data_IF_474785254306
#
_entry.id   IF_474785254306
#
_cell.length_a   1.000
_cell.length_b   1.000
_cell.length_c   1.000
_cell.angle_alpha   90.00
_cell.angle_beta   90.00
_cell.angle_gamma   90.00
#
_symmetry.space_group_name_H-M   'P 1'
#
loop_
_entity.id
_entity.type
_entity.pdbx_description
1 polymer ?
#
# COMPACT_ATOMS: atom_id res chain seq x y z
N UNK A 1 -20.47 5.30 7.68
CA UNK A 1 -20.55 7.01 7.54
C UNK A 1 -20.68 6.30 6.28
N UNK A 2 -21.69 7.51 5.26
CA UNK A 2 -21.54 7.96 3.82
C UNK A 2 -20.79 9.15 3.95
N UNK A 3 -20.39 9.02 2.62
CA UNK A 3 -19.06 10.04 1.92
C UNK A 3 -20.12 10.73 0.94
N UNK A 4 -20.67 11.85 1.30
CA UNK A 4 -21.68 13.23 0.00
C UNK A 4 -20.36 13.51 -0.51
N UNK A 5 -21.04 13.60 -2.01
CA UNK A 5 -20.53 14.29 -3.01
C UNK A 5 -21.59 15.00 -3.82
N UNK A 6 -20.91 16.26 -4.66
CA UNK A 6 -22.31 16.69 -5.30
C UNK A 6 -22.87 16.15 -6.80
N UNK A 7 -22.92 14.74 -6.78
CA UNK A 7 -23.40 13.60 -6.96
C UNK A 7 -24.46 12.68 -6.29
N UNK A 8 -24.05 12.68 -4.79
CA UNK A 8 -25.16 11.60 -4.19
C UNK A 8 -23.84 11.27 -3.06
N UNK A 9 -24.23 10.09 -2.30
CA UNK A 9 -23.62 9.60 -1.31
C UNK A 9 -23.21 8.19 -1.66
N UNK A 10 -22.03 7.79 -1.03
CA UNK A 10 -21.44 6.52 -1.43
C UNK A 10 -20.99 6.13 0.50
N UNK A 11 -20.83 4.70 0.58
CA UNK A 11 -20.66 4.31 1.78
C UNK A 11 -18.88 3.92 1.46
N UNK A 12 -18.24 4.80 2.26
CA UNK A 12 -17.16 4.74 2.46
C UNK A 12 -16.15 3.55 2.67
N UNK A 13 -16.93 2.23 3.71
CA UNK A 13 -16.87 1.39 3.91
C UNK A 13 -16.97 0.13 2.89
N UNK A 14 -18.31 0.13 2.11
CA UNK A 14 -17.93 -0.48 1.35
C UNK A 14 -17.44 -0.55 -0.32
N UNK A 15 -17.37 1.12 -0.68
CA UNK A 15 -16.27 1.53 -1.63
C UNK A 15 -15.12 1.17 -1.31
N UNK A 16 -14.31 0.90 -0.09
CA UNK A 16 -13.17 0.66 -0.06
C UNK A 16 -12.78 -0.94 0.20
N UNK A 17 -13.74 -1.54 0.90
CA UNK A 17 -13.32 -2.87 1.54
C UNK A 17 -14.50 -4.01 0.68
N UNK A 18 -14.97 -3.76 -0.08
CA UNK A 18 -16.17 -4.83 -0.35
C UNK A 18 -15.17 -5.99 -1.06
N UNK A 19 -15.51 -7.19 -0.85
CA UNK A 19 -14.86 -8.16 -1.32
C UNK A 19 -15.10 -8.20 -3.27
N UNK A 20 -14.17 -8.40 -3.84
CA UNK A 20 -14.13 -8.60 -5.15
C UNK A 20 -14.30 -9.90 -5.72
N UNK A 21 -15.09 -10.75 -5.05
CA UNK A 21 -15.67 -12.26 -5.38
C UNK A 21 -16.52 -12.79 -6.06
N UNK A 22 -17.72 -11.90 -6.01
CA UNK A 22 -18.70 -12.22 -7.10
C UNK A 22 -18.62 -11.02 -8.24
N UNK A 23 -18.64 -11.33 -9.61
CA UNK A 23 -18.45 -9.94 -11.06
C UNK A 23 -18.94 -8.72 -10.12
N UNK A 24 -17.70 -8.07 -10.57
CA UNK A 24 -17.47 -6.49 -10.17
C UNK A 24 -19.33 -5.42 -10.42
N UNK A 25 -19.52 -6.37 -12.21
CA UNK A 25 -21.12 -5.99 -12.01
C UNK A 25 -22.07 -5.82 -11.40
N UNK A 26 -22.07 -6.81 -10.19
CA UNK A 26 -23.15 -6.86 -9.02
C UNK A 26 -23.32 -6.31 -8.13
N UNK A 27 -22.32 -4.58 -7.98
CA UNK A 27 -21.99 -3.97 -7.13
C UNK A 27 -22.81 -2.71 -7.17
N UNK A 28 -23.87 -2.54 -6.80
CA UNK A 28 -25.06 -1.47 -6.64
C UNK A 28 -24.93 -0.18 -6.20
N UNK A 29 -26.06 0.88 -5.84
CA UNK A 29 -26.22 1.90 -5.52
C UNK A 29 -25.07 1.81 -3.84
N UNK A 30 -24.59 2.67 -3.17
CA UNK A 30 -23.97 3.52 -2.36
C UNK A 30 -21.98 2.92 -3.01
N UNK A 31 -21.48 1.60 -3.84
CA UNK A 31 -20.74 1.25 -3.75
C UNK A 31 -20.06 1.76 -5.26
N UNK A 32 -20.66 1.87 -6.53
CA UNK A 32 -20.54 1.96 -7.66
C UNK A 32 -21.25 3.07 -8.15
N UNK A 33 -22.52 3.31 -7.91
CA UNK A 33 -23.28 4.13 -8.09
C UNK A 33 -23.96 5.10 -6.82
N UNK A 34 -23.48 6.55 -6.79
CA UNK A 34 -23.97 7.36 -5.79
C UNK A 34 -25.69 7.57 -5.46
N UNK A 35 -25.94 7.32 -4.44
CA UNK A 35 -27.25 7.12 -3.56
C UNK A 35 -27.45 8.93 -3.55
N UNK A 36 -28.93 8.73 -4.30
CA UNK A 36 -29.30 9.89 -5.07
C UNK A 36 -30.69 10.03 -4.55
N UNK A 37 -31.66 9.20 -4.39
CA UNK A 37 -32.53 9.43 -4.23
C UNK A 37 -33.38 9.40 -2.62
N UNK A 38 -33.32 10.67 -2.08
CA UNK A 38 -32.87 11.12 -0.36
C UNK A 38 -34.82 10.80 -0.15
N UNK A 39 -35.94 10.82 -0.85
CA UNK A 39 -37.18 10.69 -0.71
C UNK A 39 -37.35 9.38 -0.19
N UNK A 40 -36.67 8.16 0.03
CA UNK A 40 -37.10 6.89 1.04
C UNK A 40 -34.94 6.45 1.80
N UNK A 41 -34.79 7.55 2.08
CA UNK A 41 -33.22 7.76 2.79
C UNK A 41 -33.18 7.06 3.99
N UNK A 42 -34.32 7.16 4.57
CA UNK A 42 -34.04 6.73 6.03
C UNK A 42 -34.53 4.62 5.70
N UNK A 43 -35.08 4.48 4.98
CA UNK A 43 -35.42 3.10 4.34
C UNK A 43 -33.99 2.33 3.98
N UNK A 44 -33.74 3.13 3.19
CA UNK A 44 -32.89 2.59 1.81
C UNK A 44 -31.41 2.72 2.85
N UNK A 45 -31.24 3.81 3.81
CA UNK A 45 -29.39 3.45 4.68
C UNK A 45 -30.37 2.20 5.45
N UNK A 46 -31.30 2.47 6.40
CA UNK A 46 -31.56 1.34 7.18
C UNK A 46 -31.66 -0.23 7.31
N UNK A 47 -31.64 -0.55 5.53
CA UNK A 47 -31.93 -1.91 5.20
C UNK A 47 -30.20 -1.96 4.63
N UNK A 48 -29.29 -0.86 4.12
CA UNK A 48 -27.64 -0.78 3.82
C UNK A 48 -26.99 -1.54 5.55
N UNK A 49 -27.29 -0.70 6.29
CA UNK A 49 -26.76 -0.67 7.74
C UNK A 49 -27.59 -2.21 7.90
N UNK A 50 -28.25 -1.97 8.27
CA UNK A 50 -29.21 -2.86 9.23
C UNK A 50 -30.47 -4.13 8.94
N UNK A 51 -31.08 -3.77 7.90
CA UNK A 51 -32.12 -4.39 7.06
C UNK A 51 -32.33 -5.68 6.72
N UNK A 52 -33.36 -6.80 7.18
CA UNK A 52 -32.86 -8.82 7.06
C UNK A 52 -32.91 -9.35 5.80
N UNK A 53 -32.88 -8.51 4.33
CA UNK A 53 -33.00 -9.31 3.37
C UNK A 53 -31.79 -9.35 2.65
N UNK A 54 -31.16 -10.12 1.38
CA UNK A 54 -30.70 -9.97 0.46
C UNK A 54 -29.79 -9.37 0.02
N UNK A 55 -28.43 -9.38 -0.14
CA UNK A 55 -27.01 -8.62 -1.19
C UNK A 55 -26.52 -7.55 -0.04
N UNK A 56 -27.16 -6.71 0.13
CA UNK A 56 -26.44 -5.76 0.93
C UNK A 56 -25.91 -5.79 2.15
N UNK A 57 -26.23 -6.00 2.89
CA UNK A 57 -25.75 -6.20 4.61
C UNK A 57 -24.60 -7.33 5.01
N UNK A 58 -24.32 -8.50 3.94
CA UNK A 58 -23.51 -9.13 3.93
C UNK A 58 -21.98 -8.40 4.05
N UNK A 59 -22.13 -7.72 2.63
CA UNK A 59 -20.69 -7.31 2.00
C UNK A 59 -20.74 -5.80 3.18
N UNK A 60 -21.56 -5.61 3.20
CA UNK A 60 -21.73 -4.02 4.60
C UNK A 60 -20.86 -4.39 5.30
N UNK A 61 -21.34 -5.70 5.90
CA UNK A 61 -20.86 -6.04 7.39
C UNK A 61 -19.76 -6.17 6.90
N UNK A 62 -19.26 -7.15 5.95
CA UNK A 62 -17.97 -8.13 5.93
C UNK A 62 -17.06 -6.98 5.71
N UNK A 63 -17.22 -5.60 4.57
CA UNK A 63 -16.48 -4.44 4.06
C UNK A 63 -16.03 -3.40 6.03
N UNK A 64 -17.17 -3.35 6.67
CA UNK A 64 -17.08 -2.55 8.01
C UNK A 64 -15.81 -3.43 8.72
N UNK A 65 -15.71 -4.88 8.68
CA UNK A 65 -15.16 -5.60 9.68
C UNK A 65 -13.43 -5.83 9.26
N UNK A 66 -13.73 -5.87 7.81
CA UNK A 66 -12.25 -5.48 7.38
C UNK A 66 -11.81 -4.02 7.39
N UNK A 67 -12.52 -3.04 7.25
CA UNK A 67 -11.85 -1.68 7.67
C UNK A 67 -11.69 -1.50 9.12
N UNK A 68 -12.39 -2.48 9.95
CA UNK A 68 -11.82 -2.13 11.07
C UNK A 68 -10.52 -2.88 11.62
N UNK A 69 -10.42 -4.21 10.92
CA UNK A 69 -9.18 -4.88 11.26
C UNK A 69 -8.10 -4.39 10.45
N UNK A 70 -8.43 -3.28 9.48
CA UNK A 70 -7.18 -2.70 8.34
C UNK A 70 -6.73 -1.49 9.37
N UNK A 71 -7.16 -0.51 10.04
CA UNK A 71 -7.46 0.38 11.18
C UNK A 71 -6.38 -0.34 12.05
N UNK A 72 -7.02 -1.55 13.09
CA UNK A 72 -6.16 -1.91 14.20
C UNK A 72 -4.72 -2.44 13.74
N UNK A 73 -4.39 -2.54 12.80
CA UNK A 73 -3.20 -2.81 12.21
C UNK A 73 -2.78 -1.64 11.95
N UNK A 74 -3.18 -0.79 11.41
CA UNK A 74 -2.46 0.77 10.76
C UNK A 74 -1.96 1.02 12.41
N UNK A 75 -3.14 1.01 13.32
CA UNK A 75 -3.33 1.58 14.59
C UNK A 75 -1.70 0.77 15.65
N UNK A 76 -1.44 -0.38 15.17
CA UNK A 76 -0.46 -1.20 15.51
C UNK A 76 -1.24 -1.75 16.94
N UNK A 77 -2.69 -1.80 17.22
CA UNK A 77 -3.19 -2.76 18.10
C UNK A 77 -3.66 -3.96 18.16
N UNK A 78 -3.34 -4.86 16.85
CA UNK A 78 -3.24 -6.02 16.33
C UNK A 78 -2.08 -6.21 15.34
N UNK A 79 -1.40 -7.40 14.80
CA UNK A 79 -0.50 -7.74 14.22
C UNK A 79 -1.40 -8.60 12.48
N UNK A 80 -1.19 -7.90 11.60
CA UNK A 80 -1.46 -8.44 10.77
C UNK A 80 -1.79 -10.00 10.20
N UNK A 81 -2.82 -10.40 9.39
CA UNK A 81 -3.87 -11.61 9.72
C UNK A 81 -2.68 -12.84 9.71
N UNK A 82 -1.97 -12.62 8.01
CA UNK A 82 -0.89 -13.41 7.72
C UNK A 82 0.29 -13.44 8.66
N UNK A 83 0.48 -12.47 9.54
CA UNK A 83 1.80 -12.38 10.56
C UNK A 83 1.08 -13.37 12.12
N UNK A 84 -0.26 -13.21 11.82
CA UNK A 84 -1.14 -14.08 13.23
C UNK A 84 -0.76 -15.80 12.57
N UNK A 85 -0.75 -16.25 11.68
CA UNK A 85 -1.17 -17.69 11.11
C UNK A 85 -0.18 -17.59 11.04
N UNK A 86 0.98 -17.13 10.63
CA UNK A 86 2.68 -17.62 10.47
C UNK A 86 3.53 -16.69 11.54
N UNK A 87 4.28 -17.99 12.34
CA UNK A 87 5.05 -17.32 13.26
C UNK A 87 6.38 -16.98 13.05
N UNK A 88 6.75 -18.15 11.45
CA UNK A 88 7.74 -17.35 10.68
C UNK A 88 7.94 -16.32 10.09
N UNK A 89 6.87 -16.20 9.49
CA UNK A 89 6.52 -14.49 8.83
C UNK A 89 6.97 -13.42 9.75
N UNK A 90 6.31 -13.03 10.79
CA UNK A 90 6.36 -12.63 11.48
C UNK A 90 8.18 -12.35 12.47
N UNK A 91 8.53 -13.38 12.57
CA UNK A 91 9.99 -14.01 12.99
C UNK A 91 10.84 -13.25 12.00
N UNK A 92 10.83 -13.25 10.42
CA UNK A 92 11.57 -12.71 9.37
C UNK A 92 11.21 -11.18 9.01
N UNK A 93 9.86 -10.72 9.56
CA UNK A 93 9.77 -9.00 9.58
C UNK A 93 10.76 -8.72 9.99
N UNK A 94 10.45 -9.05 11.32
CA UNK A 94 11.21 -8.57 12.59
C UNK A 94 12.86 -8.76 12.40
N UNK A 95 13.45 -9.97 11.87
CA UNK A 95 15.04 -9.55 11.57
C UNK A 95 15.05 -9.24 10.47
N UNK A 96 14.48 -8.92 9.34
CA UNK A 96 14.61 -8.27 8.39
C UNK A 96 14.37 -6.19 8.70
N UNK A 97 13.39 -6.11 9.67
CA UNK A 97 13.79 -4.78 10.19
C UNK A 97 14.71 -4.37 10.92
N UNK A 98 15.65 -5.14 11.76
CA UNK A 98 16.72 -5.19 12.24
C UNK A 98 18.10 -4.87 11.58
N UNK A 99 18.46 -5.69 10.76
CA UNK A 99 19.05 -5.73 9.59
C UNK A 99 18.91 -3.91 8.60
N UNK A 100 17.46 -3.77 8.50
CA UNK A 100 17.40 -2.20 7.58
C UNK A 100 18.11 -0.79 8.56
N UNK A 101 17.53 -1.20 10.08
CA UNK A 101 18.03 -0.61 10.42
C UNK A 101 19.56 -0.33 10.81
N UNK A 102 20.51 -1.56 10.73
CA UNK A 102 21.89 -1.26 10.66
C UNK A 102 22.17 -0.75 9.16
N UNK A 103 21.72 -1.07 7.69
CA UNK A 103 21.95 -0.65 6.82
C UNK A 103 21.71 0.78 6.93
N UNK A 104 20.73 1.48 7.68
CA UNK A 104 19.88 2.81 7.57
C UNK A 104 21.18 3.40 8.21
N UNK A 105 22.00 2.91 9.47
CA UNK A 105 22.92 3.72 10.59
C UNK A 105 23.84 3.35 9.32
N UNK A 106 24.80 2.49 8.88
CA UNK A 106 25.85 2.54 7.78
C UNK A 106 25.71 3.60 6.79
N UNK A 107 24.54 3.79 6.11
CA UNK A 107 24.79 4.90 5.03
C UNK A 107 24.53 5.87 5.50
N UNK A 108 24.11 6.76 7.18
CA UNK A 108 24.37 7.51 7.53
C UNK A 108 25.96 7.91 7.94
N UNK A 109 26.25 6.83 8.84
CA UNK A 109 27.79 6.72 9.20
C UNK A 109 28.51 7.05 8.05
N UNK A 110 28.27 6.40 6.51
CA UNK A 110 29.23 6.26 5.51
C UNK A 110 29.13 8.25 4.87
N UNK A 111 27.65 8.69 5.11
CA UNK A 111 27.84 10.20 4.47
C UNK A 111 28.33 11.02 5.64
N UNK A 112 28.13 10.63 6.87
CA UNK A 112 28.96 11.82 8.24
C UNK A 112 30.56 11.16 7.45
N UNK A 113 30.96 10.86 7.41
CA UNK A 113 32.46 10.15 7.28
C UNK A 113 32.72 10.54 5.49
N UNK A 114 32.10 11.10 4.69
CA UNK A 114 32.19 11.05 3.41
C UNK A 114 33.06 10.38 2.83
N UNK A 115 32.37 8.85 3.06
CA UNK A 115 32.46 7.71 2.18
C UNK A 115 31.63 7.05 1.17
N UNK A 116 32.11 6.95 0.08
CA UNK A 116 30.63 7.13 -1.00
C UNK A 116 30.26 5.80 -0.86
N UNK A 117 28.97 5.27 -0.70
CA UNK A 117 28.24 4.24 -1.02
C UNK A 117 28.43 3.48 -2.61
N UNK A 118 28.86 4.02 -3.56
CA UNK A 118 28.92 3.66 -4.49
C UNK A 118 30.33 3.30 -4.76
N UNK A 119 31.34 1.98 -5.04
CA UNK A 119 32.26 1.67 -5.70
C UNK A 119 32.82 3.18 -6.92
N UNK A 120 33.92 3.17 -6.86
CA UNK A 120 35.05 4.39 -7.77
C UNK A 120 34.77 3.58 -9.13
N UNK A 121 34.30 4.81 -10.41
CA UNK A 121 34.02 4.32 -11.55
C UNK A 121 35.51 4.18 -12.40
N UNK A 122 35.90 2.76 -12.92
CA UNK A 122 37.52 2.52 -12.98
C UNK A 122 37.62 3.55 -14.26
N UNK A 123 37.33 5.12 -13.96
CA UNK A 123 37.81 5.59 -15.19
C UNK A 123 39.26 6.26 -14.79
N UNK A 124 40.01 5.47 -15.46
CA UNK A 124 41.46 5.48 -15.22
C UNK A 124 41.69 6.24 -16.33
N UNK A 125 42.24 7.80 -16.44
CA UNK A 125 42.34 8.84 -17.28
C UNK A 125 43.69 8.35 -17.80
N UNK A 126 43.78 7.54 -19.25
CA UNK A 126 44.78 7.77 -20.54
C UNK A 126 46.29 7.65 -19.72
N UNK A 127 46.81 6.43 -19.85
CA UNK A 127 48.11 6.15 -20.10
C UNK A 127 48.05 5.70 -21.80
N UNK A 128 48.39 6.30 -22.86
CA UNK A 128 48.63 5.51 -23.98
C UNK A 128 50.00 6.60 -24.17
N UNK A 129 51.42 5.89 -23.88
CA UNK A 129 52.40 6.18 -24.32
C UNK A 129 52.17 6.04 -25.70
N UNK A 130 52.41 7.00 -26.68
CA UNK A 130 52.63 7.05 -28.35
C UNK A 130 53.90 6.98 -28.79
N UNK A 131 53.89 5.76 -29.62
CA UNK A 131 55.37 5.37 -30.07
C UNK A 131 56.00 5.93 -31.43
N UNK A 132 55.22 6.87 -31.57
CA UNK A 132 55.29 7.33 -33.13
C UNK A 132 55.99 8.79 -33.01
N UNK A 133 56.94 8.35 -32.70
CA UNK A 133 57.96 10.37 -32.67
C UNK A 133 59.51 9.94 -33.27
N UNK A 134 59.46 8.62 -33.69
CA UNK A 134 61.04 8.77 -34.37
C UNK A 134 60.95 8.19 -36.26
N UNK A 135 60.51 9.47 -36.79
CA UNK A 135 60.74 9.50 -38.16
C UNK A 135 60.48 10.30 -39.11
N UNK A 136 61.69 11.36 -38.72
CA UNK A 136 62.22 12.79 -39.29
C UNK A 136 63.23 13.36 -38.76
N UNK A 137 64.22 12.51 -39.66
CA UNK A 137 65.92 12.88 -39.78
C UNK A 137 66.46 11.71 -40.50
N UNK A 138 66.36 12.20 -42.08
CA UNK A 138 67.67 11.92 -43.27
C UNK A 138 67.15 12.70 -44.40
#
# INVERSE_FOLDING_TARGET
MLLVTDNGGYCKFCVLFAKCGQSVSRLGVFVKRPFINFKKASEILSEHFHGKASKGRKSHQSAVGAAMSFLDVMEKKELAMDCQLSSIRRKNIAKNCLKLKSIVETVILCGKQGISLRGHRDDNPDVQENPLANLATS
#
